data_IF_119492773155
#
_entry.id   IF_119492773155
#
_cell.length_a   1.000
_cell.length_b   1.000
_cell.length_c   1.000
_cell.angle_alpha   90.00
_cell.angle_beta   90.00
_cell.angle_gamma   90.00
#
_symmetry.space_group_name_H-M   'P 1'
#
loop_
_entity.id
_entity.type
_entity.pdbx_description
1 polymer ?
#
# COMPACT_ATOMS: atom_id res chain seq x y z
N UNK A 1 -52.36 67.40 73.09
CA UNK A 1 -51.61 68.12 71.91
C UNK A 1 -50.31 66.51 72.10
N UNK A 2 -50.67 65.71 71.67
CA UNK A 2 -49.46 64.24 72.02
C UNK A 2 -49.30 64.13 70.72
N UNK A 3 -50.54 64.26 69.67
CA UNK A 3 -50.56 63.09 68.50
C UNK A 3 -49.59 64.08 67.14
N UNK A 4 -49.99 65.70 66.85
CA UNK A 4 -48.77 66.42 66.22
C UNK A 4 -47.35 66.54 66.11
N UNK A 5 -47.38 65.64 67.15
CA UNK A 5 -45.75 66.09 67.78
C UNK A 5 -44.77 64.67 66.95
N UNK A 6 -45.76 63.47 66.55
CA UNK A 6 -45.10 62.23 65.78
C UNK A 6 -45.29 61.89 65.17
N UNK A 7 -46.32 63.18 63.82
CA UNK A 7 -46.45 63.15 62.90
C UNK A 7 -45.22 64.14 62.21
N UNK A 8 -45.04 65.28 62.55
CA UNK A 8 -43.71 66.15 62.27
C UNK A 8 -42.47 65.47 62.64
N UNK A 9 -42.45 64.82 63.53
CA UNK A 9 -40.66 63.58 63.97
C UNK A 9 -41.00 62.96 62.76
N UNK A 10 -42.13 61.76 62.14
CA UNK A 10 -41.77 61.18 61.12
C UNK A 10 -41.47 61.57 59.79
N UNK A 11 -41.87 62.92 59.44
CA UNK A 11 -41.74 63.98 58.32
C UNK A 11 -39.82 64.03 58.15
N UNK A 12 -39.39 64.67 59.61
CA UNK A 12 -38.57 65.02 59.40
C UNK A 12 -37.33 63.99 59.36
N UNK A 13 -37.88 62.40 60.05
CA UNK A 13 -36.85 61.48 59.60
C UNK A 13 -37.20 61.23 58.23
N UNK A 14 -38.03 60.92 57.59
CA UNK A 14 -37.97 60.59 56.31
C UNK A 14 -37.62 61.66 55.43
N UNK A 15 -37.25 62.63 55.35
CA UNK A 15 -36.91 63.51 54.88
C UNK A 15 -35.28 63.69 55.09
N UNK A 16 -34.83 62.63 56.14
CA UNK A 16 -33.13 62.86 56.00
C UNK A 16 -32.66 60.98 55.59
N UNK A 17 -33.89 60.37 55.51
CA UNK A 17 -33.11 59.20 54.81
C UNK A 17 -33.32 59.67 53.02
N UNK A 18 -33.64 60.19 52.36
CA UNK A 18 -33.49 60.71 51.22
C UNK A 18 -32.67 61.61 50.57
N UNK A 19 -31.69 62.10 51.54
CA UNK A 19 -30.24 63.28 51.09
C UNK A 19 -29.21 62.94 51.21
N UNK A 20 -29.09 61.55 51.53
CA UNK A 20 -27.32 61.10 51.93
C UNK A 20 -27.41 59.88 50.94
N UNK A 21 -27.54 59.65 49.66
CA UNK A 21 -27.17 58.30 49.45
C UNK A 21 -26.91 58.95 47.59
N UNK A 22 -26.99 60.36 47.66
CA UNK A 22 -25.92 61.05 46.40
C UNK A 22 -24.71 60.82 46.34
N UNK A 23 -23.86 60.07 46.48
CA UNK A 23 -22.52 59.88 46.29
C UNK A 23 -21.80 58.39 45.94
N UNK A 24 -21.87 58.17 44.59
CA UNK A 24 -21.49 57.01 43.68
C UNK A 24 -21.63 56.24 42.86
N UNK A 25 -22.08 57.04 41.87
CA UNK A 25 -22.69 55.50 40.57
C UNK A 25 -21.19 55.79 40.16
N UNK A 26 -19.87 56.09 39.87
CA UNK A 26 -18.66 56.53 39.16
C UNK A 26 -17.75 55.26 39.33
N UNK A 27 -17.32 54.79 40.39
CA UNK A 27 -16.64 53.86 40.89
C UNK A 27 -16.97 52.19 40.12
N UNK A 28 -18.54 51.84 40.43
CA UNK A 28 -19.14 50.83 40.25
C UNK A 28 -19.26 50.30 38.45
N UNK A 29 -19.11 51.56 37.87
CA UNK A 29 -19.18 51.58 36.40
C UNK A 29 -17.87 51.08 35.86
N UNK A 30 -16.99 51.55 36.12
CA UNK A 30 -15.44 51.39 35.84
C UNK A 30 -14.99 49.94 36.25
N UNK A 31 -15.13 49.66 37.35
CA UNK A 31 -14.90 48.31 37.96
C UNK A 31 -15.79 47.14 36.78
N UNK A 32 -16.91 47.37 36.79
CA UNK A 32 -18.23 46.81 35.74
C UNK A 32 -16.95 46.65 34.19
N UNK A 33 -16.85 47.36 34.01
CA UNK A 33 -16.23 47.62 32.54
C UNK A 33 -14.81 47.13 32.10
N UNK A 34 -13.76 47.44 33.41
CA UNK A 34 -12.48 46.55 34.00
C UNK A 34 -13.17 44.81 33.80
N UNK A 35 -13.94 44.60 34.60
CA UNK A 35 -14.51 43.23 34.84
C UNK A 35 -14.77 42.76 33.55
N UNK A 36 -15.43 43.37 32.78
CA UNK A 36 -15.86 43.05 31.63
C UNK A 36 -14.82 42.95 30.10
N UNK A 37 -13.72 44.13 30.32
CA UNK A 37 -12.74 43.12 29.41
C UNK A 37 -11.97 42.57 30.24
N UNK A 38 -11.68 42.10 31.09
CA UNK A 38 -10.94 40.71 31.92
C UNK A 38 -11.70 39.53 31.45
N UNK A 39 -13.17 39.88 31.24
CA UNK A 39 -13.29 38.16 31.00
C UNK A 39 -13.06 38.09 29.55
N UNK A 40 -13.34 39.25 28.59
CA UNK A 40 -13.19 39.21 27.59
C UNK A 40 -12.14 38.39 26.98
N UNK A 41 -10.85 38.79 27.98
CA UNK A 41 -9.15 38.46 27.48
C UNK A 41 -9.12 36.79 28.18
N UNK A 42 -9.83 36.98 28.91
CA UNK A 42 -10.06 35.26 29.12
C UNK A 42 -10.54 34.36 28.16
N UNK A 43 -11.46 34.71 27.78
CA UNK A 43 -12.53 33.97 26.86
C UNK A 43 -11.69 34.25 25.31
N UNK A 44 -10.81 35.00 25.07
CA UNK A 44 -9.81 35.02 23.53
C UNK A 44 -9.29 34.31 23.79
N UNK A 45 -8.44 34.04 25.37
CA UNK A 45 -7.55 33.23 25.98
C UNK A 45 -7.64 31.38 25.35
N UNK A 46 -8.86 31.52 26.35
CA UNK A 46 -9.66 30.02 26.21
C UNK A 46 -9.83 29.51 24.89
N UNK A 47 -10.15 30.72 23.77
CA UNK A 47 -10.70 30.39 22.43
C UNK A 47 -9.37 29.57 21.56
N UNK A 48 -8.06 30.17 22.05
CA UNK A 48 -6.54 30.14 20.98
C UNK A 48 -6.38 29.00 22.34
N UNK A 49 -6.39 28.38 23.05
CA UNK A 49 -6.41 27.12 23.90
C UNK A 49 -6.67 26.08 23.03
N UNK A 50 -8.28 26.32 22.67
CA UNK A 50 -8.93 25.54 22.46
C UNK A 50 -8.65 24.85 21.28
N UNK A 51 -8.63 26.21 20.32
CA UNK A 51 -8.36 26.66 18.88
C UNK A 51 -6.45 25.22 18.76
N UNK A 52 -5.99 25.40 19.42
CA UNK A 52 -4.39 25.06 19.77
C UNK A 52 -4.66 23.73 19.88
N UNK A 53 -5.44 23.35 20.77
CA UNK A 53 -5.47 21.41 21.61
C UNK A 53 -5.96 20.90 20.74
N UNK A 54 -7.28 21.60 19.69
CA UNK A 54 -7.89 20.69 18.59
C UNK A 54 -7.18 20.83 17.35
N UNK A 55 -6.21 21.43 17.32
CA UNK A 55 -5.72 21.34 15.96
C UNK A 55 -4.23 20.32 16.00
N UNK A 56 -3.71 20.34 17.35
CA UNK A 56 -2.29 19.40 17.53
C UNK A 56 -3.21 17.79 17.64
N UNK A 57 -4.52 17.79 18.59
CA UNK A 57 -4.89 16.40 18.07
C UNK A 57 -5.98 16.17 16.74
N UNK A 58 -6.17 17.24 16.24
CA UNK A 58 -6.75 16.79 14.76
C UNK A 58 -5.33 16.34 14.13
N UNK A 59 -4.13 17.11 13.91
CA UNK A 59 -3.55 16.61 13.39
C UNK A 59 -2.36 15.36 14.02
N UNK A 60 -2.43 14.56 14.86
CA UNK A 60 -1.76 13.56 15.76
C UNK A 60 -2.72 12.44 15.61
N UNK A 61 -4.03 12.43 14.91
CA UNK A 61 -5.00 11.68 14.65
C UNK A 61 -5.05 11.66 13.49
N UNK A 62 -5.06 12.39 12.36
CA UNK A 62 -4.41 12.35 10.99
C UNK A 62 -3.18 11.76 10.44
N UNK A 63 -2.32 11.86 11.14
CA UNK A 63 -1.12 11.50 10.95
C UNK A 63 -0.76 10.18 11.53
N UNK A 64 -1.41 9.91 12.67
CA UNK A 64 -1.67 7.88 12.93
C UNK A 64 -2.99 7.28 12.18
N UNK A 65 -3.53 8.18 11.38
CA UNK A 65 -4.18 7.42 10.70
C UNK A 65 -3.60 7.04 9.29
N UNK A 66 -2.95 7.73 8.59
CA UNK A 66 -1.83 7.48 7.35
C UNK A 66 -1.06 6.82 7.84
N UNK A 67 -0.56 6.40 8.36
CA UNK A 67 0.79 5.34 9.50
C UNK A 67 0.19 4.41 9.35
N UNK A 68 -1.65 4.21 10.03
CA UNK A 68 -1.86 3.19 9.88
C UNK A 68 -2.59 2.10 8.50
N UNK A 69 -2.92 3.17 7.42
CA UNK A 69 -3.38 3.26 6.36
C UNK A 69 -1.69 2.68 5.57
N UNK A 70 -0.82 3.47 5.27
CA UNK A 70 -0.13 2.90 4.79
C UNK A 70 0.67 1.69 5.24
N UNK A 71 0.70 1.28 6.41
CA UNK A 71 0.85 -0.22 6.74
C UNK A 71 -0.33 -1.37 6.34
N UNK A 72 -1.32 -0.95 6.57
CA UNK A 72 -2.20 -1.62 6.31
C UNK A 72 -2.30 -2.25 4.47
N UNK A 73 -1.80 -1.08 3.55
CA UNK A 73 -1.25 -1.36 2.05
C UNK A 73 -0.50 -1.83 1.99
N UNK A 74 1.01 -1.43 2.69
CA UNK A 74 1.92 -2.40 2.76
C UNK A 74 1.90 -3.68 2.68
N UNK A 75 0.80 -4.37 4.15
CA UNK A 75 0.65 -5.71 3.95
C UNK A 75 -0.28 -6.40 2.78
N UNK A 76 -1.00 -5.82 2.30
CA UNK A 76 -2.13 -5.96 1.38
C UNK A 76 -1.01 -6.13 -0.16
N UNK A 77 -0.20 -5.25 -0.59
CA UNK A 77 0.67 -5.37 -1.47
C UNK A 77 1.67 -6.08 -1.41
N UNK A 78 2.34 -6.57 -0.48
CA UNK A 78 3.28 -7.61 0.03
C UNK A 78 2.64 -9.03 -0.17
N UNK A 79 1.25 -9.36 0.00
CA UNK A 79 0.86 -10.20 0.16
C UNK A 79 0.61 -10.89 -1.31
N UNK A 80 -0.34 -9.77 -2.16
CA UNK A 80 -0.12 -9.66 -3.75
C UNK A 80 1.09 -9.90 -4.51
N UNK A 81 1.94 -9.34 -4.16
CA UNK A 81 3.35 -9.88 -4.79
C UNK A 81 4.14 -11.35 -4.41
N UNK A 82 3.78 -11.40 -2.99
CA UNK A 82 4.03 -13.11 -3.03
C UNK A 82 3.58 -13.89 -3.52
N UNK A 83 1.82 -13.55 -3.57
CA UNK A 83 0.91 -14.36 -4.50
C UNK A 83 1.53 -14.59 -6.02
N UNK A 84 1.76 -13.32 -6.71
CA UNK A 84 2.83 -13.43 -8.02
C UNK A 84 3.50 -13.91 -8.23
N UNK A 85 4.76 -13.84 -7.24
CA UNK A 85 6.18 -14.90 -7.92
C UNK A 85 5.87 -16.05 -7.06
N UNK A 86 4.88 -16.27 -6.42
CA UNK A 86 4.58 -17.84 -6.28
C UNK A 86 3.90 -18.60 -7.80
N UNK A 87 3.12 -17.31 -8.57
CA UNK A 87 2.60 -18.04 -9.51
C UNK A 87 4.06 -18.19 -10.97
N UNK A 88 4.91 -17.42 -10.95
CA UNK A 88 5.80 -17.41 -11.69
C UNK A 88 7.12 -18.73 -11.12
N UNK A 89 7.30 -18.58 -9.91
CA UNK A 89 7.59 -19.71 -9.76
C UNK A 89 7.32 -21.26 -9.90
N UNK A 90 5.89 -21.58 -10.02
CA UNK A 90 5.12 -22.69 -10.18
C UNK A 90 5.11 -22.67 -12.32
N UNK A 91 5.40 -21.56 -12.57
CA UNK A 91 4.84 -21.75 -14.21
C UNK A 91 6.36 -21.99 -14.60
N UNK A 92 7.35 -21.72 -13.60
CA UNK A 92 8.86 -21.59 -14.31
C UNK A 92 9.43 -23.58 -14.33
N UNK A 93 9.13 -23.93 -12.86
CA UNK A 93 8.74 -25.87 -12.48
C UNK A 93 7.81 -26.11 -13.59
N UNK A 94 6.43 -25.59 -14.53
CA UNK A 94 6.54 -26.48 -15.21
C UNK A 94 6.89 -26.41 -16.41
N UNK A 95 7.81 -25.05 -17.18
CA UNK A 95 8.61 -25.05 -18.10
C UNK A 95 9.98 -26.03 -17.80
N UNK A 96 10.29 -25.77 -17.07
CA UNK A 96 11.50 -27.31 -16.20
C UNK A 96 10.98 -28.49 -16.29
N UNK A 97 9.80 -28.76 -16.49
CA UNK A 97 9.51 -29.96 -16.59
C UNK A 97 9.52 -30.52 -17.41
N UNK A 98 8.39 -29.63 -18.68
CA UNK A 98 8.25 -29.61 -19.74
C UNK A 98 9.70 -29.76 -20.65
N UNK A 99 10.40 -29.21 -20.50
CA UNK A 99 11.82 -29.47 -21.24
C UNK A 99 13.01 -31.00 -20.70
N UNK A 100 12.71 -31.30 -19.61
CA UNK A 100 13.09 -32.79 -19.23
C UNK A 100 12.21 -33.70 -19.94
N UNK A 101 10.86 -33.70 -20.23
CA UNK A 101 10.26 -34.76 -20.96
C UNK A 101 10.42 -34.41 -22.21
N UNK A 102 10.73 -33.61 -22.91
CA UNK A 102 11.28 -33.26 -24.47
C UNK A 102 12.48 -33.99 -24.61
N UNK A 103 13.79 -34.22 -23.39
CA UNK A 103 15.08 -34.38 -23.72
C UNK A 103 14.86 -35.58 -23.44
N UNK A 104 13.88 -36.04 -22.34
CA UNK A 104 13.95 -37.60 -22.29
C UNK A 104 12.97 -38.44 -23.38
N UNK A 105 12.14 -37.68 -24.55
CA UNK A 105 11.46 -38.12 -25.54
C UNK A 105 12.77 -38.06 -26.82
N UNK A 106 13.51 -37.24 -27.19
CA UNK A 106 14.74 -36.96 -27.65
C UNK A 106 15.56 -38.23 -27.69
N UNK A 107 15.78 -38.46 -26.43
CA UNK A 107 17.04 -39.86 -25.84
C UNK A 107 15.88 -41.22 -26.11
N UNK A 108 14.75 -41.31 -26.04
CA UNK A 108 14.20 -42.58 -26.62
C UNK A 108 14.16 -42.38 -27.86
N UNK A 109 14.11 -41.16 -28.81
CA UNK A 109 14.17 -41.17 -30.27
C UNK A 109 15.45 -41.94 -30.97
N UNK A 110 16.44 -41.64 -30.18
CA UNK A 110 17.97 -41.44 -30.34
C UNK A 110 18.10 -42.83 -30.49
N UNK A 111 18.11 -43.68 -29.01
CA UNK A 111 18.53 -45.12 -28.50
C UNK A 111 17.30 -45.82 -29.32
N UNK A 112 15.99 -45.52 -29.73
CA UNK A 112 15.16 -47.12 -30.37
C UNK A 112 15.25 -46.85 -31.62
N UNK A 113 15.63 -45.26 -33.19
CA UNK A 113 15.51 -45.22 -34.18
C UNK A 113 16.95 -44.81 -35.15
N UNK A 114 18.33 -44.74 -33.68
CA UNK A 114 19.54 -44.61 -34.44
C UNK A 114 19.68 -42.80 -35.35
N UNK A 115 18.60 -42.36 -34.55
CA UNK A 115 18.70 -40.99 -35.51
C UNK A 115 19.82 -39.87 -34.28
N UNK A 116 20.29 -38.49 -35.32
CA UNK A 116 20.90 -37.75 -34.78
C UNK A 116 20.36 -36.98 -34.44
N UNK A 117 20.02 -35.88 -33.03
CA UNK A 117 19.16 -35.17 -32.84
C UNK A 117 20.28 -33.59 -32.52
N UNK A 118 20.90 -33.25 -33.23
CA UNK A 118 21.84 -32.22 -32.72
C UNK A 118 21.31 -30.59 -32.43
N UNK A 119 20.23 -30.77 -33.76
CA UNK A 119 19.49 -29.15 -33.65
C UNK A 119 19.11 -29.12 -32.03
N UNK A 120 17.91 -30.06 -32.06
CA UNK A 120 17.28 -30.57 -30.58
C UNK A 120 18.49 -30.70 -29.41
N UNK A 121 19.52 -31.42 -29.39
CA UNK A 121 20.13 -31.10 -28.21
C UNK A 121 20.82 -29.55 -28.03
N UNK A 122 20.97 -29.22 -29.06
CA UNK A 122 21.21 -27.72 -28.77
C UNK A 122 20.16 -26.87 -28.48
N UNK A 123 19.27 -26.99 -29.05
CA UNK A 123 18.21 -26.11 -28.24
C UNK A 123 17.73 -26.59 -26.56
N UNK A 124 17.59 -28.06 -26.38
CA UNK A 124 17.79 -28.15 -25.06
C UNK A 124 18.47 -27.17 -23.98
N UNK A 125 20.03 -27.46 -24.29
CA UNK A 125 20.50 -26.62 -23.53
C UNK A 125 20.36 -24.92 -23.23
N UNK A 126 20.62 -24.41 -24.93
CA UNK A 126 19.87 -23.04 -24.78
C UNK A 126 18.67 -22.46 -24.29
N UNK A 127 17.57 -23.88 -24.02
CA UNK A 127 15.94 -23.66 -23.59
C UNK A 127 16.37 -23.69 -21.92
N UNK A 128 17.38 -24.84 -21.49
CA UNK A 128 17.57 -24.80 -20.39
C UNK A 128 18.06 -23.07 -19.45
N UNK A 129 19.46 -22.61 -20.19
CA UNK A 129 19.60 -21.35 -19.87
C UNK A 129 18.72 -20.21 -19.72
N UNK A 130 17.57 -20.03 -20.79
CA UNK A 130 16.31 -19.44 -20.77
C UNK A 130 15.40 -19.44 -19.25
N UNK A 131 15.65 -20.88 -18.32
CA UNK A 131 14.79 -20.80 -17.60
C UNK A 131 15.73 -20.72 -16.50
N UNK A 132 16.89 -21.14 -16.11
CA UNK A 132 18.15 -20.48 -15.15
C UNK A 132 18.14 -18.91 -15.11
N UNK A 133 17.53 -18.03 -16.62
CA UNK A 133 17.73 -16.80 -16.88
C UNK A 133 16.66 -16.23 -15.68
N UNK A 134 15.82 -17.04 -16.37
CA UNK A 134 13.66 -16.31 -15.76
C UNK A 134 14.01 -16.49 -14.14
N UNK A 135 14.58 -17.90 -13.70
CA UNK A 135 14.63 -18.64 -12.39
C UNK A 135 15.49 -17.33 -11.36
N UNK A 136 16.17 -16.38 -11.94
CA UNK A 136 17.31 -15.65 -11.76
C UNK A 136 16.34 -14.28 -11.68
N UNK A 137 15.96 -13.81 -12.58
CA UNK A 137 14.70 -12.96 -12.57
C UNK A 137 13.90 -12.96 -11.75
N UNK A 138 13.46 -13.86 -11.30
CA UNK A 138 12.13 -14.05 -10.67
C UNK A 138 12.54 -13.77 -9.07
N UNK A 139 13.79 -14.39 -8.65
CA UNK A 139 14.41 -14.28 -7.00
C UNK A 139 15.18 -12.76 -7.06
N UNK A 140 15.65 -12.35 -7.87
CA UNK A 140 16.48 -10.74 -7.74
C UNK A 140 15.19 -9.91 -7.76
N UNK A 141 14.22 -10.02 -8.72
CA UNK A 141 12.82 -9.12 -8.67
C UNK A 141 11.61 -9.27 -7.18
N UNK A 142 12.33 -10.72 -6.65
CA UNK A 142 11.61 -10.67 -5.65
C UNK A 142 12.15 -10.22 -4.21
N UNK A 143 13.20 -10.08 -4.19
CA UNK A 143 14.26 -9.79 -3.14
C UNK A 143 13.93 -7.96 -3.44
N UNK A 144 14.16 -7.56 -4.53
CA UNK A 144 13.97 -5.93 -4.85
C UNK A 144 12.66 -5.50 -4.53
N UNK A 145 11.73 -6.13 -4.31
CA UNK A 145 10.60 -5.81 -4.24
C UNK A 145 10.23 -6.16 -2.93
N UNK A 146 10.89 -7.32 -2.14
CA UNK A 146 10.50 -7.25 -0.66
C UNK A 146 11.47 -6.23 0.22
N UNK A 147 12.57 -5.67 -0.42
CA UNK A 147 13.30 -4.42 0.22
C UNK A 147 12.71 -2.64 -0.13
N UNK A 148 12.17 -2.93 -1.05
CA UNK A 148 11.21 -2.03 -1.32
C UNK A 148 10.26 -1.50 -1.15
N UNK A 149 9.11 -2.42 -0.49
CA UNK A 149 8.14 -2.75 -0.16
C UNK A 149 8.14 -1.75 1.65
N UNK A 150 9.35 -1.94 2.21
CA UNK A 150 9.79 -1.16 3.22
C UNK A 150 10.18 0.13 3.27
N UNK A 151 10.81 0.21 2.06
CA UNK A 151 11.12 1.75 2.07
C UNK A 151 10.17 2.56 0.95
N UNK A 152 8.97 2.52 0.74
CA UNK A 152 7.84 2.68 0.07
C UNK A 152 8.27 3.38 -1.72
N UNK A 153 8.22 1.73 -2.51
CA UNK A 153 8.05 1.42 -3.63
C UNK A 153 6.97 1.82 -4.35
N UNK A 154 7.06 2.62 -5.42
CA UNK A 154 5.37 3.17 -6.48
C UNK A 154 5.02 1.75 -6.84
N UNK A 155 3.64 1.69 -6.65
CA UNK A 155 3.09 0.59 -7.51
C UNK A 155 3.75 0.53 -8.89
N UNK A 156 4.13 1.75 -9.58
CA UNK A 156 4.33 1.86 -10.74
C UNK A 156 5.77 0.76 -11.40
N UNK A 157 6.23 1.12 -10.28
CA UNK A 157 7.53 0.31 -10.31
C UNK A 157 7.59 -1.25 -9.87
N UNK A 158 6.76 -1.87 -8.92
CA UNK A 158 6.46 -2.62 -8.38
C UNK A 158 5.63 -3.59 -10.27
N UNK A 159 4.95 -2.75 -11.20
CA UNK A 159 4.59 -2.97 -11.79
C UNK A 159 5.39 -3.58 -13.30
N UNK A 160 6.39 -2.79 -13.49
CA UNK A 160 7.29 -2.87 -14.20
C UNK A 160 8.33 -4.14 -14.54
N UNK A 161 8.78 -3.95 -12.82
CA UNK A 161 9.31 -5.65 -12.93
C UNK A 161 8.29 -6.84 -13.17
N UNK A 162 7.16 -6.43 -13.00
CA UNK A 162 6.37 -7.82 -13.09
C UNK A 162 6.45 -7.57 -14.47
N UNK A 163 5.83 -7.13 -15.08
CA UNK A 163 6.15 -6.97 -16.90
C UNK A 163 7.22 -7.69 -17.29
N UNK A 164 8.91 -7.29 -16.64
CA UNK A 164 9.87 -7.91 -17.04
C UNK A 164 9.80 -9.18 -17.53
N UNK A 165 9.14 -9.96 -16.02
CA UNK A 165 9.44 -11.60 -15.73
C UNK A 165 8.10 -12.09 -16.70
N UNK A 166 7.36 -11.12 -16.71
CA UNK A 166 5.86 -12.07 -17.64
C UNK A 166 6.77 -12.53 -18.88
N UNK A 167 7.22 -10.91 -19.45
CA UNK A 167 8.30 -11.10 -21.19
C UNK A 167 9.05 -12.21 -20.97
N UNK A 168 9.99 -12.49 -20.25
CA UNK A 168 11.29 -13.33 -19.90
C UNK A 168 10.17 -14.46 -20.11
N UNK A 169 9.31 -14.99 -19.03
CA UNK A 169 8.36 -15.97 -19.01
C UNK A 169 7.55 -16.25 -20.68
N UNK A 170 7.03 -15.53 -21.11
CA UNK A 170 6.58 -15.56 -22.49
C UNK A 170 7.30 -15.60 -23.49
N UNK A 171 8.64 -15.66 -23.29
CA UNK A 171 9.94 -15.82 -24.45
C UNK A 171 10.17 -17.19 -24.14
N UNK A 172 10.83 -17.65 -23.23
CA UNK A 172 10.64 -19.36 -22.63
C UNK A 172 9.81 -20.23 -22.76
N UNK A 173 8.51 -19.97 -22.73
CA UNK A 173 7.70 -20.42 -23.47
C UNK A 173 7.69 -20.44 -24.53
N UNK A 174 7.44 -19.53 -25.92
CA UNK A 174 7.73 -19.54 -27.08
C UNK A 174 8.96 -20.26 -27.88
N UNK A 175 10.33 -20.38 -26.62
CA UNK A 175 11.36 -20.89 -27.21
C UNK A 175 10.98 -22.73 -27.00
N UNK A 176 9.93 -23.10 -25.74
CA UNK A 176 9.91 -24.45 -26.03
C UNK A 176 8.94 -24.92 -26.86
N UNK A 177 7.87 -24.22 -27.40
CA UNK A 177 7.59 -24.12 -28.60
C UNK A 177 8.20 -25.29 -29.81
N UNK A 178 9.30 -23.61 -29.85
CA UNK A 178 10.20 -24.02 -31.17
C UNK A 178 10.69 -25.27 -31.19
N UNK A 179 11.41 -25.80 -29.66
CA UNK A 179 12.03 -26.84 -29.89
C UNK A 179 11.11 -27.88 -29.91
N UNK A 180 9.78 -27.88 -29.42
CA UNK A 180 8.94 -29.21 -29.58
C UNK A 180 8.53 -29.37 -31.38
N UNK A 181 8.53 -28.21 -32.31
CA UNK A 181 8.14 -28.50 -33.76
C UNK A 181 9.65 -28.83 -34.20
N UNK A 182 11.22 -28.76 -33.60
CA UNK A 182 12.39 -29.01 -33.94
C UNK A 182 12.47 -30.44 -33.86
N UNK A 183 12.44 -31.02 -32.36
CA UNK A 183 12.41 -32.52 -32.26
C UNK A 183 11.40 -33.11 -33.46
N UNK A 184 10.16 -32.59 -33.60
CA UNK A 184 9.20 -32.85 -34.32
C UNK A 184 9.28 -33.06 -35.77
N UNK A 185 10.37 -32.25 -36.20
CA UNK A 185 10.82 -31.77 -37.72
C UNK A 185 11.72 -33.14 -37.67
N UNK A 186 12.37 -33.08 -36.89
CA UNK A 186 13.91 -33.99 -36.57
C UNK A 186 13.80 -35.41 -37.08
N UNK A 187 12.57 -35.55 -35.84
CA UNK A 187 11.92 -37.27 -35.92
C UNK A 187 11.09 -37.70 -36.99
N UNK A 188 10.56 -37.05 -37.72
CA UNK A 188 9.95 -37.13 -39.08
C UNK A 188 10.64 -37.03 -40.34
N UNK A 189 11.41 -36.27 -40.21
CA UNK A 189 12.30 -36.43 -41.69
C UNK A 189 13.30 -37.52 -41.80
N UNK A 190 13.69 -38.10 -40.43
CA UNK A 190 14.55 -39.47 -39.88
C UNK A 190 14.03 -40.75 -39.75
N UNK A 191 13.02 -40.41 -39.59
CA UNK A 191 12.07 -42.08 -38.91
C UNK A 191 11.52 -42.33 -40.46
N UNK A 192 12.02 -43.54 -40.88
CA UNK A 192 11.52 -44.15 -42.47
C UNK A 192 10.40 -44.63 -42.76
N UNK A 193 9.83 -43.91 -43.79
CA UNK A 193 8.27 -44.10 -43.56
C UNK A 193 7.55 -45.55 -43.62
N UNK A 194 8.32 -46.76 -43.33
CA UNK A 194 7.99 -47.70 -43.22
C UNK A 194 7.66 -48.37 -41.87
N UNK A 195 5.85 -48.76 -41.97
CA UNK A 195 5.07 -48.62 -41.14
C UNK A 195 4.22 -47.54 -40.49
N UNK A 196 3.16 -47.44 -41.42
CA UNK A 196 2.03 -46.71 -40.76
C UNK A 196 0.63 -47.27 -39.84
N UNK A 197 1.46 -48.31 -39.49
CA UNK A 197 1.19 -49.09 -38.00
C UNK A 197 0.71 -49.17 -36.71
N UNK A 198 2.37 -48.37 -36.52
CA UNK A 198 3.22 -48.67 -35.57
C UNK A 198 2.65 -46.89 -34.61
N UNK A 199 1.90 -45.92 -35.01
CA UNK A 199 1.52 -45.14 -34.70
C UNK A 199 -0.44 -44.91 -33.98
N UNK A 200 -0.67 -46.04 -33.15
CA UNK A 200 -1.61 -45.69 -32.26
C UNK A 200 -1.54 -46.14 -30.96
#
# INVERSE_FOLDING_TARGET
MKTLSKIIMLVVVLSFFTTTNAQRPFESLEILEQQKQNIEKINQQRQRQIEGVNGVATNKVQERRKVKLSENTQKRVGGLVVSIFNRFNQVNERLSNTVNRIEEKAEFFSEKFEIELEETEIEIIRTRELIEDLNIDIIEAQNLIEERIESEISQGEIREIIEQIKTSTTNTQQQIKNLIQILKNETLEKIPSSDEEVLE
#
